data_IF_666859542839
#
_entry.id   IF_666859542839
#
_cell.length_a   1.000
_cell.length_b   1.000
_cell.length_c   1.000
_cell.angle_alpha   90.00
_cell.angle_beta   90.00
_cell.angle_gamma   90.00
#
_symmetry.space_group_name_H-M   'P 1'
#
loop_
_entity.id
_entity.type
_entity.pdbx_description
1 polymer ?
#
# COMPACT_ATOMS: atom_id res chain seq x y z
N UNK A 1 -11.57 18.20 24.31
CA UNK A 1 -11.26 17.12 23.29
C UNK A 1 -10.19 17.06 23.01
N UNK A 2 -9.13 16.05 23.10
CA UNK A 2 -8.30 16.21 21.92
C UNK A 2 -8.47 15.61 20.23
N UNK A 3 -7.63 15.53 19.36
CA UNK A 3 -8.10 15.37 17.78
C UNK A 3 -8.55 14.09 17.58
N UNK A 4 -7.71 13.07 18.27
CA UNK A 4 -8.19 11.54 17.96
C UNK A 4 -9.81 11.58 18.76
N UNK A 5 -9.80 11.93 19.78
CA UNK A 5 -11.81 11.73 20.04
C UNK A 5 -12.53 12.29 19.57
N UNK A 6 -12.02 13.27 18.87
CA UNK A 6 -13.02 14.26 17.85
C UNK A 6 -13.07 13.11 16.28
N UNK A 7 -11.72 12.52 15.87
CA UNK A 7 -11.98 11.62 15.10
C UNK A 7 -13.17 10.33 15.55
N UNK A 8 -12.82 9.40 16.67
CA UNK A 8 -13.28 8.80 16.85
C UNK A 8 -14.91 8.91 17.07
N UNK A 9 -15.17 10.04 17.47
CA UNK A 9 -16.92 10.36 17.55
C UNK A 9 -17.44 10.73 16.27
N UNK A 10 -16.87 10.69 15.47
CA UNK A 10 -17.23 11.03 13.60
C UNK A 10 -16.87 12.60 13.65
N UNK A 11 -16.70 13.60 14.59
CA UNK A 11 -16.45 14.96 14.33
C UNK A 11 -15.43 14.89 13.26
N UNK A 12 -14.82 14.45 13.18
CA UNK A 12 -13.69 14.29 11.63
C UNK A 12 -13.87 13.25 11.37
N UNK A 13 -13.88 13.30 9.79
CA UNK A 13 -13.75 12.04 9.34
C UNK A 13 -12.58 11.48 8.35
N UNK A 14 -11.21 12.60 8.53
CA UNK A 14 -10.03 12.36 7.62
C UNK A 14 -9.25 12.35 9.06
N UNK A 15 -8.03 11.43 9.08
CA UNK A 15 -6.84 12.02 9.92
C UNK A 15 -5.84 11.75 9.40
N UNK A 16 -5.02 12.44 9.17
CA UNK A 16 -3.76 12.68 8.70
C UNK A 16 -2.48 12.41 9.81
N UNK A 17 -1.57 11.32 9.82
CA UNK A 17 -0.61 10.72 10.78
C UNK A 17 0.15 10.34 9.79
N UNK A 18 1.34 10.38 10.60
CA UNK A 18 2.79 9.82 10.51
C UNK A 18 3.14 8.61 11.02
N UNK A 19 4.11 7.52 10.99
CA UNK A 19 4.20 6.93 11.91
C UNK A 19 4.82 7.28 13.20
N UNK A 20 5.43 7.93 13.22
CA UNK A 20 5.93 8.78 14.77
C UNK A 20 4.64 8.93 15.30
N UNK A 21 4.08 10.00 14.90
CA UNK A 21 2.51 10.10 15.21
C UNK A 21 1.50 9.23 15.45
N UNK A 22 1.76 8.30 14.99
CA UNK A 22 0.32 7.19 15.47
C UNK A 22 0.89 6.03 16.40
N UNK A 23 2.27 6.37 16.58
CA UNK A 23 3.12 5.28 17.94
C UNK A 23 2.16 5.48 19.39
N UNK A 24 2.05 4.48 19.81
CA UNK A 24 1.21 4.32 21.15
C UNK A 24 -0.59 4.73 21.20
N UNK A 25 -0.65 5.31 19.96
CA UNK A 25 -2.07 5.75 20.05
C UNK A 25 -2.89 4.44 19.70
N UNK A 26 -3.94 3.89 19.91
CA UNK A 26 -4.72 3.19 20.17
C UNK A 26 -6.24 3.76 19.02
N UNK A 27 -6.08 3.85 17.79
CA UNK A 27 -7.10 4.16 16.60
C UNK A 27 -7.20 2.44 16.19
N UNK A 28 -8.50 2.11 16.64
CA UNK A 28 -8.76 0.66 16.16
C UNK A 28 -10.01 0.81 15.07
N UNK A 29 -10.56 0.28 14.06
CA UNK A 29 -11.73 0.23 14.08
C UNK A 29 -12.08 1.17 12.70
N UNK A 30 -10.91 2.03 11.72
CA UNK A 30 -11.24 2.68 10.80
C UNK A 30 -11.41 2.00 9.56
N UNK A 31 -12.72 2.18 9.04
CA UNK A 31 -13.20 1.75 7.65
C UNK A 31 -12.30 1.54 6.64
N UNK A 32 -11.28 2.86 6.27
CA UNK A 32 -10.43 2.81 5.14
C UNK A 32 -8.99 3.24 5.83
N UNK A 33 -8.20 2.87 5.46
CA UNK A 33 -6.61 3.04 5.67
C UNK A 33 -6.18 3.87 4.00
N UNK A 34 -5.37 4.87 4.11
CA UNK A 34 -4.57 5.11 2.95
C UNK A 34 -3.64 5.58 3.16
N UNK A 35 -2.59 4.35 2.53
CA UNK A 35 -0.78 5.16 2.48
C UNK A 35 -0.36 6.24 1.66
N UNK A 36 -0.34 7.00 2.12
CA UNK A 36 -0.16 7.87 0.48
C UNK A 36 1.26 7.80 0.80
N UNK A 37 2.39 7.67 1.09
CA UNK A 37 3.53 7.47 0.82
C UNK A 37 3.61 5.84 0.88
N UNK A 38 4.97 4.95 0.81
CA UNK A 38 5.11 3.44 0.46
C UNK A 38 5.55 3.47 2.52
N UNK A 39 5.19 2.47 3.25
CA UNK A 39 6.07 2.13 4.57
C UNK A 39 7.89 2.03 3.71
N UNK A 40 8.22 2.02 5.18
CA UNK A 40 9.67 2.06 5.62
C UNK A 40 9.97 0.65 4.62
N UNK A 41 9.17 -0.71 5.02
CA UNK A 41 9.30 -2.11 5.50
C UNK A 41 7.85 -2.48 5.23
N UNK A 42 7.84 -3.84 4.94
CA UNK A 42 6.62 -4.67 4.60
C UNK A 42 5.57 -5.05 6.32
N UNK A 43 6.89 -4.88 7.71
CA UNK A 43 6.09 -5.05 8.76
C UNK A 43 5.08 -3.88 8.83
N UNK A 44 6.21 -3.11 8.59
CA UNK A 44 5.19 -1.64 8.86
C UNK A 44 4.03 -1.38 8.30
N UNK A 45 4.04 -1.88 6.99
CA UNK A 45 2.62 -1.78 6.01
C UNK A 45 1.82 -2.22 6.56
N UNK A 46 2.50 -3.80 6.81
CA UNK A 46 0.72 -4.55 7.81
C UNK A 46 0.27 -4.29 9.06
N UNK A 47 1.41 -3.41 9.67
CA UNK A 47 0.96 -2.59 10.73
C UNK A 47 -0.26 -1.34 10.73
N UNK A 48 0.18 -0.69 9.42
CA UNK A 48 -0.75 0.88 9.37
C UNK A 48 -2.19 0.16 8.80
N UNK A 49 -1.63 -0.84 7.86
CA UNK A 49 -3.44 -1.49 6.81
C UNK A 49 -4.22 -1.97 8.38
N UNK A 50 -3.66 -2.64 9.07
CA UNK A 50 -3.95 -3.56 9.96
C UNK A 50 -4.53 -2.22 11.43
N UNK A 51 -5.30 -1.35 10.82
CA UNK A 51 -6.04 0.17 11.34
C UNK A 51 -7.63 -0.57 11.06
N UNK A 52 -7.76 -0.90 9.59
CA UNK A 52 -8.94 -1.54 9.05
C UNK A 52 -9.18 -3.35 9.40
N UNK A 53 -10.47 -3.49 9.06
CA UNK A 53 -10.27 -5.27 8.54
C UNK A 53 -10.13 -5.67 9.96
N UNK A 54 -11.29 -5.27 10.76
CA UNK A 54 -11.31 -5.94 12.10
C UNK A 54 -12.47 -6.32 13.09
N UNK A 55 -13.60 -6.15 11.84
CA UNK A 55 -14.75 -5.97 11.89
C UNK A 55 -15.71 -7.10 10.64
N UNK A 56 -15.09 -7.73 9.97
CA UNK A 56 -15.29 -8.38 9.13
C UNK A 56 -16.42 -7.36 8.13
N UNK A 57 -16.29 -6.29 8.02
CA UNK A 57 -16.80 -5.90 7.07
C UNK A 57 -16.44 -5.55 5.89
N UNK A 58 -17.13 -5.81 4.68
CA UNK A 58 -16.63 -6.25 3.45
C UNK A 58 -16.38 -5.03 2.60
N UNK A 59 -16.61 -3.34 3.51
CA UNK A 59 -16.23 -2.42 3.20
C UNK A 59 -14.82 -1.92 3.55
N UNK A 60 -14.68 -2.79 4.59
CA UNK A 60 -12.92 -2.76 5.13
C UNK A 60 -11.84 -2.77 3.99
N UNK A 61 -10.62 -1.58 4.06
CA UNK A 61 -10.41 -1.27 2.52
C UNK A 61 -9.14 -0.95 3.03
N UNK A 62 -7.90 -1.03 2.57
CA UNK A 62 -6.73 -0.13 2.28
C UNK A 62 -6.18 0.18 1.13
N UNK A 63 -6.01 1.34 0.92
CA UNK A 63 -5.44 1.76 -0.19
C UNK A 63 -4.00 2.06 -0.52
N UNK A 64 -3.03 1.76 -1.34
CA UNK A 64 -1.17 2.36 -1.24
C UNK A 64 -1.47 2.51 -2.57
N UNK A 65 -0.88 3.94 -2.17
CA UNK A 65 -0.21 4.41 -3.58
C UNK A 65 1.40 4.49 -3.65
N UNK A 66 1.40 4.09 -4.90
CA UNK A 66 2.84 3.05 -5.59
C UNK A 66 3.51 4.44 -6.61
N UNK A 67 4.52 4.60 -6.44
CA UNK A 67 5.13 4.88 -8.00
C UNK A 67 6.37 3.85 -8.36
N UNK A 68 6.38 4.35 -9.58
CA UNK A 68 7.48 3.28 -10.06
C UNK A 68 8.90 3.43 -9.72
N UNK A 69 9.20 4.38 -8.76
CA UNK A 69 10.45 4.74 -8.16
C UNK A 69 10.15 3.55 -6.72
N UNK A 70 9.41 2.49 -6.21
CA UNK A 70 9.51 2.04 -5.43
C UNK A 70 9.53 0.52 -5.67
N UNK A 71 9.90 -0.05 -6.75
CA UNK A 71 9.97 -1.45 -6.83
C UNK A 71 10.19 -2.42 -5.98
N UNK A 72 11.41 -2.21 -5.07
CA UNK A 72 11.55 -2.90 -3.84
C UNK A 72 10.54 -3.03 -3.11
N UNK A 73 9.73 -2.38 -2.69
CA UNK A 73 8.41 -2.31 -2.10
C UNK A 73 7.66 -3.30 -2.17
N UNK A 74 7.46 -2.51 -3.70
CA UNK A 74 6.81 -3.29 -4.63
C UNK A 74 6.31 -5.02 -4.90
N UNK A 75 7.96 -5.23 -4.94
CA UNK A 75 8.71 -6.88 -5.30
C UNK A 75 8.17 -7.57 -3.78
N UNK A 76 8.36 -7.03 -2.52
CA UNK A 76 7.84 -7.09 -1.21
C UNK A 76 6.11 -7.64 -1.13
N UNK A 77 5.70 -6.82 -1.68
CA UNK A 77 4.01 -6.43 -1.63
C UNK A 77 3.60 -7.37 -2.70
N UNK A 78 4.17 -7.67 -3.86
CA UNK A 78 3.41 -8.58 -4.46
C UNK A 78 3.63 -10.20 -4.29
N UNK A 79 4.67 -10.48 -3.28
CA UNK A 79 5.02 -11.97 -3.23
C UNK A 79 3.90 -12.06 -1.68
N UNK A 80 3.86 -11.05 -1.21
CA UNK A 80 2.84 -10.93 0.12
C UNK A 80 1.31 -11.19 -0.40
N UNK A 81 1.23 -10.63 -0.92
CA UNK A 81 -0.70 -11.10 -1.79
C UNK A 81 -0.99 -12.01 -2.41
N UNK A 82 0.15 -12.77 -3.56
CA UNK A 82 0.36 -14.28 -4.17
C UNK A 82 0.15 -15.04 -3.21
N UNK A 83 1.16 -15.08 -2.10
CA UNK A 83 1.14 -15.86 -0.65
C UNK A 83 -0.18 -16.22 -0.20
N UNK A 84 -0.89 -15.11 0.24
CA UNK A 84 -2.65 -14.97 0.44
C UNK A 84 -3.43 -15.39 -0.22
N UNK A 85 -2.93 -15.41 -1.73
CA UNK A 85 -4.24 -15.63 -2.57
C UNK A 85 -4.65 -14.42 -3.74
N UNK A 86 -4.41 -13.38 -3.02
CA UNK A 86 -4.83 -12.00 -3.86
C UNK A 86 -4.51 -11.77 -5.24
N UNK A 87 -5.36 -11.32 -6.03
CA UNK A 87 -5.59 -11.27 -7.35
C UNK A 87 -4.46 -10.01 -7.41
N UNK A 88 -3.57 -9.97 -8.29
CA UNK A 88 -1.90 -8.74 -8.22
C UNK A 88 -2.41 -8.27 -9.67
N UNK A 89 -2.82 -7.05 -9.93
CA UNK A 89 -2.69 -6.62 -11.06
C UNK A 89 -1.70 -6.78 -11.80
N UNK A 90 -2.05 -6.55 -13.16
CA UNK A 90 -0.66 -7.20 -13.97
C UNK A 90 0.56 -5.78 -14.12
N UNK A 91 -0.24 -4.88 -13.99
CA UNK A 91 0.60 -3.49 -13.70
C UNK A 91 1.36 -3.64 -12.44
N UNK A 92 0.87 -3.99 -11.48
CA UNK A 92 1.79 -4.44 -9.94
C UNK A 92 2.75 -5.74 -10.15
N UNK A 93 2.54 -6.29 -10.68
CA UNK A 93 2.91 -7.72 -11.45
C UNK A 93 4.52 -7.06 -12.14
N UNK A 94 4.03 -6.31 -13.41
CA UNK A 94 5.15 -5.57 -14.12
C UNK A 94 6.17 -5.04 -13.34
N UNK A 95 5.17 -4.00 -12.52
CA UNK A 95 6.49 -2.99 -11.59
C UNK A 95 7.33 -3.94 -10.90
N UNK A 96 6.90 -5.04 -10.10
CA UNK A 96 7.43 -5.95 -9.41
C UNK A 96 9.10 -6.54 -10.34
N UNK A 97 8.19 -7.21 -11.32
CA UNK A 97 9.44 -7.35 -12.15
C UNK A 97 10.67 -7.33 -12.69
N UNK A 98 10.48 -5.63 -12.83
CA UNK A 98 11.52 -4.52 -13.05
C UNK A 98 12.58 -4.36 -11.85
N UNK A 99 12.66 -5.25 -11.26
CA UNK A 99 13.81 -5.51 -10.44
C UNK A 99 13.99 -6.69 -10.85
N UNK A 100 13.82 -7.84 -10.96
CA UNK A 100 14.01 -9.41 -11.39
C UNK A 100 14.88 -9.25 -12.51
N UNK A 101 14.67 -8.05 -13.58
CA UNK A 101 15.25 -7.54 -14.82
C UNK A 101 16.76 -6.61 -14.89
N UNK A 102 16.68 -6.45 -13.78
CA UNK A 102 18.02 -5.36 -13.20
C UNK A 102 19.37 -6.26 -13.60
N UNK A 103 19.11 -7.87 -13.35
CA UNK A 103 20.26 -8.57 -12.59
C UNK A 103 20.87 -9.57 -13.84
N UNK A 104 20.16 -9.66 -15.05
CA UNK A 104 20.76 -10.14 -16.26
C UNK A 104 20.40 -9.26 -17.43
N UNK A 105 21.32 -10.19 -18.36
CA UNK A 105 21.73 -9.43 -19.75
C UNK A 105 20.36 -8.86 -20.61
N UNK A 106 19.00 -9.19 -20.41
CA UNK A 106 17.91 -9.31 -20.97
C UNK A 106 17.09 -7.59 -20.98
N UNK A 107 18.26 -6.66 -20.39
CA UNK A 107 17.54 -5.38 -20.75
C UNK A 107 17.05 -4.57 -21.93
N UNK A 108 17.57 -5.15 -23.03
CA UNK A 108 16.69 -4.99 -24.18
C UNK A 108 15.85 -5.26 -24.93
N UNK A 109 14.74 -6.30 -23.87
CA UNK A 109 13.47 -6.67 -24.48
C UNK A 109 12.15 -5.71 -24.22
N UNK A 110 12.70 -5.06 -22.65
CA UNK A 110 11.85 -4.62 -21.94
C UNK A 110 11.85 -2.98 -21.94
N UNK A 111 13.36 -2.18 -22.97
CA UNK A 111 13.45 -1.27 -23.22
C UNK A 111 12.50 -0.67 -24.26
N UNK A 112 11.82 -1.56 -24.91
CA UNK A 112 11.40 -1.45 -26.30
C UNK A 112 9.53 -1.56 -26.24
N UNK A 113 9.20 -1.69 -24.82
CA UNK A 113 7.86 -1.57 -24.64
C UNK A 113 7.33 -0.28 -23.44
N UNK A 114 8.22 0.77 -23.34
CA UNK A 114 8.39 1.59 -22.33
C UNK A 114 8.40 3.28 -22.69
N UNK A 115 7.49 3.12 -24.13
CA UNK A 115 7.37 4.63 -24.00
C UNK A 115 5.97 5.11 -22.88
N UNK A 116 6.35 6.00 -22.32
CA UNK A 116 5.75 7.03 -21.75
C UNK A 116 6.57 7.80 -20.14
N UNK A 117 7.05 9.08 -20.10
CA UNK A 117 7.17 10.07 -19.36
C UNK A 117 5.45 9.96 -18.74
N UNK A 118 5.42 9.52 -17.42
CA UNK A 118 4.48 10.59 -16.50
C UNK A 118 4.05 9.64 -15.54
N UNK A 119 3.70 10.20 -14.15
CA UNK A 119 3.82 9.86 -12.43
C UNK A 119 2.26 9.47 -12.75
N UNK A 120 2.74 7.85 -13.07
CA UNK A 120 1.42 7.42 -12.39
C UNK A 120 1.67 6.55 -10.99
N UNK A 121 0.98 6.88 -10.52
CA UNK A 121 0.64 7.06 -9.07
C UNK A 121 -0.48 5.36 -9.22
N UNK A 122 -0.17 4.54 -8.61
CA UNK A 122 -0.74 3.27 -8.38
C UNK A 122 -1.76 3.34 -7.61
N UNK A 123 -3.25 2.97 -6.84
CA UNK A 123 -3.60 2.91 -6.24
C UNK A 123 -3.97 1.48 -6.22
N UNK A 124 -3.40 0.81 -5.05
CA UNK A 124 -3.71 -1.08 -5.03
C UNK A 124 -4.40 -0.67 -3.60
N UNK A 125 -5.81 -1.66 -3.84
CA UNK A 125 -6.57 -2.52 -3.31
C UNK A 125 -6.10 -3.44 -2.31
N UNK A 126 -6.59 -3.04 -1.02
CA UNK A 126 -5.68 -4.92 -0.77
C UNK A 126 -6.96 -5.16 0.76
N UNK A 127 -8.08 -6.12 -0.29
CA UNK A 127 -9.22 -6.46 0.65
C UNK A 127 -8.34 -7.44 1.76
N UNK A 128 -8.76 -6.53 2.75
CA UNK A 128 -8.35 -7.75 4.54
C UNK A 128 -9.56 -8.12 4.57
N UNK A 129 -9.43 -9.93 5.10
CA UNK A 129 -10.02 -10.41 5.60
C UNK A 129 -10.96 -10.69 6.72
#
# INVERSE_FOLDING_TARGET
MDILQKFKYGIYHVLGATDVAARGRDIKSIKSVVNFDIAKDMDMHVHRIGRTGRGGDKDDTAYTLITQKEVRFVGELVNSLVVVGQIVSMELMDLAMKLMLSSNHLKLLLLLSTTKEDAHTFIIHVPIF
#
